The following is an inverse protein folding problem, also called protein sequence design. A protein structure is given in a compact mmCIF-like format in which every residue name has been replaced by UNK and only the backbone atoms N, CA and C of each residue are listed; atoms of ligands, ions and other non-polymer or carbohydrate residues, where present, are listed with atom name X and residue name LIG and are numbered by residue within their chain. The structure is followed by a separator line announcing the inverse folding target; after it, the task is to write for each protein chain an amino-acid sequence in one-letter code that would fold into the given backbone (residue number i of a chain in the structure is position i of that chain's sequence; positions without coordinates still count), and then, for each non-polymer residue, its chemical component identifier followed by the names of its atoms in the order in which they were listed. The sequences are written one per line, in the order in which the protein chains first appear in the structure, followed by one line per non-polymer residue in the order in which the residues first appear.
data_IF_026440383196
#
_entry.id   IF_026440383196
#
_cell.length_a   1.000
_cell.length_b   1.000
_cell.length_c   1.000
_cell.angle_alpha   90.00
_cell.angle_beta   90.00
_cell.angle_gamma   90.00
#
_symmetry.space_group_name_H-M   'P 1'
#
loop_
_entity.id
_entity.type
_entity.pdbx_description
1 polymer ?
#
# COMPACT_ATOMS: atom_id res chain seq x y z
N UNK A 1 11.95 34.90 -31.97
CA UNK A 1 10.92 34.11 -32.52
C UNK A 1 11.59 33.02 -33.08
N UNK A 2 10.88 32.05 -33.10
CA UNK A 2 11.79 30.79 -33.39
C UNK A 2 10.84 30.16 -34.55
N UNK A 3 10.97 29.64 -35.77
CA UNK A 3 10.57 29.22 -36.98
C UNK A 3 9.38 27.56 -36.45
N UNK A 4 8.35 27.77 -36.97
CA UNK A 4 7.72 26.41 -37.40
C UNK A 4 8.83 25.17 -37.73
N UNK A 5 9.36 24.24 -37.71
CA UNK A 5 10.19 23.36 -38.42
C UNK A 5 8.97 22.05 -38.82
N UNK A 6 8.27 22.49 -39.56
CA UNK A 6 7.65 21.24 -40.42
C UNK A 6 8.49 20.84 -41.45
N UNK A 7 9.46 19.81 -41.10
CA UNK A 7 10.13 19.14 -42.06
C UNK A 7 9.99 17.63 -41.73
N UNK A 8 10.02 16.36 -42.36
CA UNK A 8 10.65 15.28 -42.53
C UNK A 8 11.70 14.43 -42.18
N UNK A 9 12.17 15.85 -40.99
CA UNK A 9 14.03 15.77 -40.85
C UNK A 9 14.44 15.14 -39.74
N UNK A 10 15.23 14.19 -39.62
CA UNK A 10 16.21 14.11 -38.45
C UNK A 10 16.30 15.31 -37.30
N UNK A 11 15.32 15.97 -36.73
CA UNK A 11 16.09 17.60 -35.86
C UNK A 11 17.14 17.12 -34.62
N UNK A 12 18.06 17.21 -35.11
CA UNK A 12 19.24 17.27 -34.15
C UNK A 12 19.79 18.96 -33.44
N UNK A 13 19.41 19.21 -32.47
CA UNK A 13 19.46 20.49 -32.09
C UNK A 13 21.29 20.16 -30.90
N UNK A 14 22.02 20.59 -31.25
CA UNK A 14 23.26 20.80 -30.28
C UNK A 14 23.46 22.04 -29.84
N UNK A 15 23.20 22.72 -28.54
CA UNK A 15 23.83 23.36 -28.22
C UNK A 15 24.42 23.75 -26.26
N UNK A 16 25.24 24.42 -26.32
CA UNK A 16 26.11 24.64 -24.67
C UNK A 16 24.57 24.98 -23.73
N UNK A 17 23.84 25.62 -24.03
CA UNK A 17 22.81 25.96 -23.13
C UNK A 17 21.43 26.49 -23.77
N UNK A 18 20.25 25.63 -23.68
CA UNK A 18 19.09 25.65 -24.36
C UNK A 18 18.24 26.44 -23.60
N UNK A 19 17.57 27.05 -23.83
CA UNK A 19 16.10 27.72 -23.17
C UNK A 19 15.16 27.72 -23.73
N UNK A 20 14.04 26.94 -23.39
CA UNK A 20 12.49 27.19 -24.05
C UNK A 20 11.63 27.88 -23.15
N UNK A 21 11.26 28.88 -23.52
CA UNK A 21 10.63 30.21 -22.76
C UNK A 21 9.10 30.42 -23.34
N UNK A 22 8.67 29.93 -24.42
CA UNK A 22 7.51 29.60 -25.28
C UNK A 22 6.71 28.43 -25.92
N UNK A 23 6.14 28.49 -26.56
CA UNK A 23 5.63 27.32 -26.93
C UNK A 23 6.20 26.63 -28.07
N UNK A 24 6.86 25.14 -27.94
CA UNK A 24 7.52 24.66 -29.24
C UNK A 24 6.54 22.99 -29.38
N UNK A 25 6.01 23.20 -30.84
CA UNK A 25 5.62 22.08 -31.59
C UNK A 25 6.52 21.62 -32.12
N UNK A 26 6.72 20.07 -31.84
CA UNK A 26 7.69 19.40 -32.96
C UNK A 26 6.48 18.17 -33.32
N UNK A 27 5.98 18.16 -35.09
CA UNK A 27 5.39 17.13 -35.27
C UNK A 27 6.28 16.33 -36.34
N UNK A 28 5.86 15.25 -36.25
CA UNK A 28 6.78 13.79 -36.80
C UNK A 28 8.24 14.01 -36.70
N UNK A 29 8.84 12.38 -37.32
CA UNK A 29 10.13 12.15 -37.44
C UNK A 29 11.16 11.77 -36.17
N UNK A 30 12.30 11.67 -35.65
CA UNK A 30 13.06 11.42 -34.87
C UNK A 30 13.57 12.66 -34.54
N UNK A 31 13.97 12.80 -33.13
CA UNK A 31 14.26 14.03 -32.62
C UNK A 31 15.14 13.94 -31.29
N UNK A 32 16.77 14.73 -31.53
CA UNK A 32 17.75 13.91 -31.04
C UNK A 32 17.91 15.85 -30.10
N UNK A 33 17.97 15.91 -28.99
CA UNK A 33 18.75 17.02 -28.31
C UNK A 33 19.83 16.96 -27.65
N UNK A 34 20.94 17.24 -27.82
CA UNK A 34 22.16 17.09 -27.59
C UNK A 34 22.67 18.39 -26.95
N UNK A 35 22.27 18.74 -25.63
CA UNK A 35 23.04 20.15 -24.92
C UNK A 35 23.66 19.89 -23.34
N UNK A 36 24.92 20.63 -22.79
CA UNK A 36 25.03 20.58 -21.52
C UNK A 36 23.75 21.18 -20.74
N UNK A 37 23.08 21.81 -20.63
CA UNK A 37 21.91 22.39 -20.34
C UNK A 37 21.06 22.70 -20.89
N UNK A 38 19.51 22.50 -20.46
CA UNK A 38 17.91 22.35 -20.88
C UNK A 38 17.48 23.19 -19.79
N UNK A 39 16.63 24.45 -20.16
CA UNK A 39 15.66 24.88 -19.32
C UNK A 39 14.42 25.09 -19.88
N UNK A 40 13.61 24.30 -19.57
CA UNK A 40 11.98 24.48 -20.00
C UNK A 40 10.40 25.31 -18.99
N UNK A 41 10.54 26.30 -19.40
CA UNK A 41 9.57 27.17 -18.73
C UNK A 41 8.39 27.61 -19.32
N UNK A 42 8.54 27.30 -20.63
CA UNK A 42 7.38 27.49 -21.66
C UNK A 42 6.19 25.62 -21.63
N UNK A 43 5.67 25.68 -22.77
CA UNK A 43 4.97 24.16 -23.16
C UNK A 43 5.81 24.15 -24.09
N UNK A 44 6.31 22.19 -23.91
CA UNK A 44 7.04 21.78 -25.11
C UNK A 44 5.94 20.64 -25.48
N UNK A 45 5.30 20.67 -26.80
CA UNK A 45 4.58 19.38 -27.43
C UNK A 45 5.13 18.86 -28.29
N UNK A 46 5.53 17.76 -28.12
CA UNK A 46 6.01 16.75 -29.24
C UNK A 46 5.40 15.13 -29.77
N UNK A 47 4.89 15.34 -30.94
CA UNK A 47 4.30 14.27 -31.30
C UNK A 47 4.95 13.66 -32.18
N UNK A 48 6.33 12.86 -31.63
CA UNK A 48 6.81 12.08 -32.75
C UNK A 48 6.72 10.50 -33.17
N UNK A 49 7.52 9.94 -33.81
CA UNK A 49 7.92 8.46 -33.86
C UNK A 49 8.74 8.09 -32.04
N UNK A 50 10.00 8.82 -32.36
CA UNK A 50 10.84 8.73 -31.18
C UNK A 50 11.49 10.25 -30.89
N UNK A 51 12.32 10.46 -29.68
CA UNK A 51 12.71 11.03 -28.94
C UNK A 51 13.82 10.61 -28.24
N UNK A 52 15.27 11.23 -28.49
CA UNK A 52 16.29 10.82 -27.73
C UNK A 52 16.94 12.54 -27.02
N UNK A 53 17.03 12.64 -25.83
CA UNK A 53 17.64 13.25 -24.92
C UNK A 53 18.57 13.00 -24.26
N UNK A 54 19.86 13.29 -24.30
CA UNK A 54 20.92 13.84 -24.18
C UNK A 54 21.46 14.71 -23.59
N UNK A 55 21.63 14.80 -22.25
CA UNK A 55 21.97 16.44 -21.55
C UNK A 55 22.66 16.07 -20.37
N UNK A 56 23.64 16.67 -19.93
CA UNK A 56 24.16 17.01 -18.34
C UNK A 56 23.15 17.15 -17.40
N UNK A 57 22.23 18.22 -17.77
CA UNK A 57 21.18 18.40 -16.71
C UNK A 57 19.96 19.29 -17.32
N UNK A 58 18.93 18.63 -17.21
CA UNK A 58 17.67 19.59 -17.60
C UNK A 58 16.69 19.68 -16.59
N UNK A 59 16.03 20.71 -16.69
CA UNK A 59 15.70 21.57 -15.58
C UNK A 59 13.98 21.98 -16.40
N UNK A 60 12.94 21.06 -15.90
CA UNK A 60 11.45 21.47 -16.64
C UNK A 60 10.92 22.39 -15.73
N UNK A 61 9.95 23.49 -15.64
CA UNK A 61 9.35 24.18 -15.04
C UNK A 61 8.12 24.44 -15.38
N UNK A 62 7.86 24.47 -16.73
CA UNK A 62 6.70 24.26 -17.48
C UNK A 62 5.90 22.88 -17.69
N UNK A 63 4.89 23.51 -18.52
CA UNK A 63 4.12 21.71 -19.39
C UNK A 63 5.20 20.99 -20.26
N UNK A 64 5.48 19.51 -20.35
CA UNK A 64 5.71 18.91 -21.28
C UNK A 64 4.71 17.78 -21.71
N UNK A 65 4.47 18.00 -23.24
CA UNK A 65 3.39 16.77 -23.04
C UNK A 65 4.32 15.93 -24.18
N UNK A 66 4.68 14.88 -24.06
CA UNK A 66 5.23 13.91 -24.93
C UNK A 66 4.19 13.06 -25.56
N UNK A 67 4.59 12.44 -26.78
CA UNK A 67 2.91 11.63 -27.60
C UNK A 67 3.86 11.09 -28.34
N UNK A 68 5.14 10.49 -28.02
CA UNK A 68 5.66 9.45 -28.87
C UNK A 68 5.81 8.06 -28.43
N UNK A 69 5.58 6.93 -29.44
CA UNK A 69 6.17 5.44 -29.21
C UNK A 69 7.42 4.94 -28.48
N UNK A 70 8.31 6.11 -28.65
CA UNK A 70 9.54 5.65 -27.37
C UNK A 70 10.03 7.05 -27.38
N UNK A 71 10.51 6.95 -25.72
CA UNK A 71 11.19 8.42 -25.22
C UNK A 71 12.57 7.67 -24.97
N UNK A 72 13.49 8.08 -24.89
CA UNK A 72 14.79 7.71 -24.19
C UNK A 72 15.76 8.94 -23.53
N UNK A 73 15.97 9.03 -22.63
CA UNK A 73 16.46 10.30 -21.89
C UNK A 73 17.69 9.69 -20.82
N UNK A 74 18.44 10.00 -21.51
CA UNK A 74 20.19 9.76 -20.66
C UNK A 74 20.62 11.12 -20.46
N UNK A 75 20.22 11.83 -19.16
CA UNK A 75 20.38 13.13 -18.50
C UNK A 75 21.29 12.93 -17.10
N UNK A 76 22.42 13.73 -17.24
CA UNK A 76 23.08 13.03 -15.84
C UNK A 76 22.40 13.61 -14.61
N UNK A 77 21.37 14.51 -14.59
CA UNK A 77 20.42 15.21 -14.07
C UNK A 77 19.28 15.82 -14.69
N UNK A 78 17.63 14.96 -14.17
CA UNK A 78 16.37 15.92 -14.25
C UNK A 78 15.43 16.14 -13.24
N UNK A 79 15.45 17.35 -13.50
CA UNK A 79 14.52 18.47 -12.05
C UNK A 79 12.96 18.49 -12.96
N UNK A 80 12.17 18.00 -12.86
CA UNK A 80 11.10 18.59 -13.20
C UNK A 80 10.19 18.83 -11.98
N UNK A 81 9.45 20.02 -11.77
CA UNK A 81 8.89 20.62 -11.23
C UNK A 81 7.37 20.93 -11.37
N UNK A 82 6.85 20.86 -12.92
CA UNK A 82 5.62 21.02 -13.59
C UNK A 82 4.86 19.43 -13.54
N UNK A 83 3.42 19.52 -14.02
CA UNK A 83 2.77 18.40 -14.45
C UNK A 83 3.63 18.40 -15.86
N UNK A 84 3.63 17.01 -15.59
CA UNK A 84 4.08 15.83 -16.24
C UNK A 84 2.89 14.79 -16.77
N UNK A 85 2.86 13.91 -18.01
CA UNK A 85 1.75 13.25 -18.80
C UNK A 85 3.06 12.57 -19.64
N UNK A 86 2.82 11.46 -18.97
CA UNK A 86 3.82 10.79 -20.42
C UNK A 86 2.62 8.76 -21.10
N UNK A 87 2.00 9.68 -21.83
CA UNK A 87 1.69 8.21 -22.57
C UNK A 87 2.32 7.41 -23.55
N UNK A 88 3.41 7.03 -22.84
CA UNK A 88 4.47 6.37 -23.86
C UNK A 88 4.18 4.42 -22.93
N UNK A 89 4.00 3.44 -23.78
CA UNK A 89 3.90 2.17 -23.65
C UNK A 89 5.19 1.64 -22.91
N UNK A 90 6.90 2.27 -22.86
CA UNK A 90 7.47 2.08 -21.89
C UNK A 90 8.14 3.56 -21.82
N UNK A 91 8.90 3.57 -20.61
CA UNK A 91 9.94 5.00 -20.17
C UNK A 91 11.35 4.17 -19.55
N UNK A 92 12.37 4.55 -20.12
CA UNK A 92 13.69 4.15 -19.43
C UNK A 92 14.32 5.82 -19.38
N UNK A 93 14.42 5.66 -17.47
CA UNK A 93 15.48 6.92 -17.47
C UNK A 93 16.35 6.45 -17.04
N UNK A 94 17.89 6.29 -17.43
CA UNK A 94 19.47 6.42 -16.72
C UNK A 94 19.65 7.34 -15.93
N UNK A 95 20.27 7.46 -14.54
CA UNK A 95 20.16 8.05 -13.67
C UNK A 95 19.47 8.72 -12.32
N UNK A 96 20.10 10.30 -11.60
CA UNK A 96 19.33 10.47 -10.46
C UNK A 96 17.54 10.95 -10.94
N UNK A 97 16.89 10.64 -10.57
CA UNK A 97 15.90 11.32 -10.73
C UNK A 97 14.67 11.53 -9.33
N UNK A 98 14.56 13.10 -9.68
CA UNK A 98 14.30 13.70 -9.13
C UNK A 98 12.57 14.25 -9.64
N UNK A 99 11.40 13.77 -8.98
CA UNK A 99 9.98 14.26 -9.44
C UNK A 99 9.25 14.73 -8.17
N UNK A 100 9.24 16.22 -7.88
CA UNK A 100 8.70 16.95 -7.43
C UNK A 100 7.22 17.48 -7.77
N UNK A 101 6.12 16.64 -8.06
CA UNK A 101 5.10 16.84 -8.62
C UNK A 101 3.72 16.74 -7.59
N UNK A 102 2.62 17.95 -7.45
CA UNK A 102 1.24 17.39 -6.85
C UNK A 102 1.01 16.16 -7.20
N UNK A 103 0.71 15.68 -8.58
CA UNK A 103 0.23 14.43 -8.97
C UNK A 103 1.33 13.38 -10.04
N UNK A 104 1.54 12.74 -9.74
CA UNK A 104 2.16 11.84 -10.96
C UNK A 104 1.09 10.60 -11.36
N UNK A 105 0.93 10.40 -12.67
CA UNK A 105 0.41 9.43 -13.17
C UNK A 105 0.93 8.87 -14.09
N UNK A 106 1.43 7.64 -13.79
CA UNK A 106 1.80 6.60 -15.20
C UNK A 106 0.57 5.87 -15.23
N UNK A 107 0.66 5.71 -16.96
CA UNK A 107 0.05 4.57 -17.62
C UNK A 107 1.34 3.84 -18.66
N UNK A 108 1.83 2.94 -17.51
CA UNK A 108 2.82 2.18 -17.86
C UNK A 108 3.98 1.19 -17.26
N UNK A 109 4.49 0.67 -17.38
CA UNK A 109 5.31 -0.07 -16.89
C UNK A 109 7.18 1.43 -16.36
N UNK A 110 6.88 1.35 -15.02
CA UNK A 110 8.09 1.97 -14.44
C UNK A 110 9.77 1.18 -14.53
N UNK A 111 10.66 0.89 -15.29
CA UNK A 111 11.87 0.56 -15.19
C UNK A 111 12.78 1.45 -14.57
N UNK A 112 13.65 0.97 -13.31
CA UNK A 112 14.31 1.90 -12.89
C UNK A 112 15.98 1.08 -12.38
N UNK A 113 16.49 1.42 -13.62
CA UNK A 113 17.92 0.32 -13.55
C UNK A 113 19.05 2.03 -12.99
N UNK A 114 20.10 0.86 -12.20
CA UNK A 114 21.08 1.97 -12.06
C UNK A 114 21.14 2.43 -10.36
N UNK A 115 21.75 2.48 -9.76
CA UNK A 115 22.45 2.53 -8.26
C UNK A 115 21.45 4.08 -7.50
N UNK A 116 20.57 4.66 -8.48
CA UNK A 116 20.05 5.64 -8.26
C UNK A 116 18.85 5.43 -7.31
N UNK A 117 18.84 6.07 -6.16
CA UNK A 117 17.87 6.04 -5.14
C UNK A 117 16.27 6.96 -5.77
N UNK A 118 15.73 6.30 -5.13
CA UNK A 118 14.00 6.79 -5.77
C UNK A 118 13.52 7.33 -4.26
N UNK A 119 13.14 8.62 -4.35
CA UNK A 119 12.82 9.51 -3.91
C UNK A 119 11.05 9.36 -4.02
N UNK A 120 10.35 9.30 -3.05
CA UNK A 120 8.51 9.16 -3.60
C UNK A 120 8.31 10.05 -1.78
N UNK A 121 8.16 11.64 -2.24
CA UNK A 121 7.35 11.94 -1.07
C UNK A 121 6.10 12.46 -1.19
N UNK A 122 5.12 11.81 -2.00
CA UNK A 122 3.56 11.64 -1.96
C UNK A 122 3.23 11.69 -0.40
N UNK A 123 2.10 12.33 -0.22
CA UNK A 123 1.07 12.50 0.54
C UNK A 123 0.52 10.47 0.97
N UNK A 124 0.56 10.09 -0.11
CA UNK A 124 -0.41 8.83 -0.48
C UNK A 124 0.13 8.24 -1.51
N UNK A 125 0.78 6.96 -1.85
CA UNK A 125 1.28 5.91 -2.88
C UNK A 125 0.09 5.28 -2.60
N UNK A 126 -0.84 5.21 -4.32
CA UNK A 126 -2.07 3.90 -4.10
C UNK A 126 -1.33 3.18 -5.40
N UNK A 127 -1.24 1.63 -5.22
CA UNK A 127 -0.65 0.43 -6.14
C UNK A 127 -1.53 -0.75 -6.17
N UNK A 128 -2.59 -0.36 -7.29
CA UNK A 128 -3.50 -1.84 -7.94
C UNK A 128 -2.47 -2.16 -8.49
N UNK A 129 -1.74 -3.50 -8.17
CA UNK A 129 -1.07 -4.25 -8.53
C UNK A 129 0.27 -4.90 -7.21
N UNK A 130 0.87 -5.73 -7.47
CA UNK A 130 2.24 -6.12 -6.49
C UNK A 130 3.08 -5.19 -7.23
N UNK A 131 3.81 -4.85 -5.75
CA UNK A 131 4.87 -4.64 -5.36
C UNK A 131 5.75 -5.55 -5.32
N UNK A 132 7.26 -5.59 -5.56
CA UNK A 132 7.97 -6.26 -5.79
C UNK A 132 9.49 -5.54 -5.32
N UNK A 133 9.87 -5.48 -4.26
CA UNK A 133 11.22 -4.74 -3.70
C UNK A 133 12.34 -5.99 -3.88
N UNK A 134 13.46 -6.09 -4.27
CA UNK A 134 14.18 -6.87 -4.66
C UNK A 134 15.70 -6.50 -3.55
N UNK A 135 15.52 -5.31 -2.95
CA UNK A 135 16.16 -4.76 -2.20
C UNK A 135 16.53 -5.72 -0.86
N UNK A 136 17.96 -5.99 -0.44
CA UNK A 136 18.31 -6.37 0.82
C UNK A 136 17.87 -6.04 2.62
N UNK A 137 17.36 -4.82 2.16
CA UNK A 137 17.07 -4.32 3.34
C UNK A 137 15.92 -3.42 2.78
N UNK A 138 14.37 -3.48 3.82
CA UNK A 138 13.76 -2.20 3.58
C UNK A 138 13.26 -1.26 4.74
N UNK A 139 13.95 -0.25 4.82
CA UNK A 139 13.83 0.27 5.99
C UNK A 139 12.03 1.45 6.06
N UNK A 140 11.49 1.05 7.05
CA UNK A 140 10.29 2.19 7.02
C UNK A 140 10.43 3.07 8.47
N UNK A 141 10.38 4.33 8.84
CA UNK A 141 10.04 5.08 9.74
C UNK A 141 8.29 5.45 10.30
N UNK A 142 7.74 4.56 9.90
CA UNK A 142 6.34 4.87 10.57
C UNK A 142 5.80 3.33 11.17
N UNK A 143 4.70 3.34 11.06
CA UNK A 143 3.81 2.28 10.64
C UNK A 143 3.94 1.68 9.59
N UNK A 144 3.45 0.18 9.57
CA UNK A 144 3.15 -0.71 8.36
C UNK A 144 2.22 -1.36 8.73
N UNK A 145 0.69 -1.17 7.94
CA UNK A 145 -0.39 -1.61 8.23
C UNK A 145 -0.40 -2.71 7.17
N UNK A 146 -0.79 -4.51 7.14
CA UNK A 146 -0.92 -5.33 6.02
C UNK A 146 -2.02 -5.43 6.02
N UNK A 147 -2.93 -5.63 5.30
CA UNK A 147 -4.62 -6.12 4.99
C UNK A 147 -4.18 -7.64 5.09
N UNK A 148 -5.06 -8.09 6.14
CA UNK A 148 -5.31 -9.73 5.79
C UNK A 148 -3.89 -10.52 6.08
N UNK A 149 -3.13 -9.66 7.51
CA UNK A 149 -2.94 -10.48 8.65
C UNK A 149 -2.87 -10.23 9.33
N UNK A 150 -3.73 -8.94 10.15
CA UNK A 150 -4.52 -8.07 11.31
C UNK A 150 -4.61 -9.00 12.25
N UNK A 151 -4.46 -8.85 13.55
CA UNK A 151 -4.78 -9.56 14.60
C UNK A 151 -5.46 -8.62 15.53
N UNK A 152 -6.73 -9.02 15.30
CA UNK A 152 -7.79 -8.54 16.46
C UNK A 152 -7.83 -8.94 17.90
N UNK A 153 -7.48 -8.32 18.58
CA UNK A 153 -7.10 -8.66 20.19
C UNK A 153 -8.29 -8.22 21.22
N UNK A 154 -9.14 -8.73 21.64
CA UNK A 154 -9.68 -8.40 23.01
C UNK A 154 -9.19 -9.36 24.22
N UNK A 155 -9.52 -8.48 25.06
CA UNK A 155 -9.29 -9.02 26.66
C UNK A 155 -10.18 -8.76 27.94
N UNK A 156 -10.62 -9.22 28.91
CA UNK A 156 -11.40 -9.14 29.90
C UNK A 156 -11.02 -10.03 31.35
N UNK A 157 -11.31 -9.55 32.44
CA UNK A 157 -10.72 -10.02 33.64
C UNK A 157 -12.42 -10.40 34.36
N UNK A 158 -12.34 -11.30 34.85
CA UNK A 158 -14.03 -11.71 35.55
C UNK A 158 -13.46 -12.14 36.75
N UNK A 159 -14.72 -11.40 37.77
CA UNK A 159 -14.70 -11.84 39.32
C UNK A 159 -16.28 -12.46 39.38
N UNK A 160 -16.80 -13.46 39.08
CA UNK A 160 -18.12 -13.41 39.20
C UNK A 160 -18.78 -15.30 40.11
N UNK A 161 -19.11 -15.01 40.46
CA UNK A 161 -20.27 -16.70 40.61
C UNK A 161 -21.43 -17.03 40.11
N UNK A 162 -21.94 -16.49 38.84
CA UNK A 162 -23.18 -16.53 38.08
C UNK A 162 -22.63 -16.62 36.77
N UNK A 163 -23.59 -17.36 35.97
CA UNK A 163 -23.56 -17.74 34.12
C UNK A 163 -23.22 -16.52 33.76
N UNK A 164 -22.30 -16.16 32.71
CA UNK A 164 -22.10 -15.12 32.23
C UNK A 164 -21.67 -15.07 30.44
N UNK A 165 -21.53 -13.85 30.10
CA UNK A 165 -20.80 -13.76 28.65
C UNK A 165 -20.17 -13.08 28.06
N UNK A 166 -18.70 -13.34 28.20
CA UNK A 166 -17.65 -11.77 27.59
C UNK A 166 -17.47 -12.15 25.97
N UNK A 167 -16.70 -11.29 25.30
CA UNK A 167 -16.35 -11.10 23.73
C UNK A 167 -17.92 -10.82 22.94
N UNK A 168 -18.66 -10.57 23.87
CA UNK A 168 -20.06 -10.79 23.03
C UNK A 168 -20.20 -10.39 21.67
N UNK A 169 -21.22 -10.58 21.16
CA UNK A 169 -21.22 -9.39 19.75
C UNK A 169 -19.90 -9.64 18.97
N UNK A 170 -18.31 -10.09 19.25
CA UNK A 170 -17.54 -10.68 18.44
C UNK A 170 -17.71 -10.55 16.99
N UNK A 171 -17.65 -9.69 16.15
CA UNK A 171 -16.88 -10.08 14.42
C UNK A 171 -16.14 -10.89 13.94
N UNK A 172 -16.60 -12.08 13.93
CA UNK A 172 -15.71 -12.85 13.06
C UNK A 172 -15.35 -13.07 11.70
N UNK A 173 -16.33 -12.72 10.90
CA UNK A 173 -16.82 -12.63 9.50
C UNK A 173 -15.56 -13.18 8.46
N UNK A 174 -14.62 -12.07 9.10
CA UNK A 174 -13.39 -11.87 8.16
C UNK A 174 -12.48 -12.86 9.15
N UNK A 175 -12.28 -13.33 10.05
CA UNK A 175 -11.49 -14.44 10.58
C UNK A 175 -10.88 -15.36 10.46
N UNK A 176 -9.85 -15.67 9.70
CA UNK A 176 -9.35 -17.38 8.99
C UNK A 176 -9.15 -17.97 10.14
N UNK A 177 -8.63 -16.90 11.14
CA UNK A 177 -8.36 -18.34 12.68
C UNK A 177 -8.36 -17.09 13.74
N UNK A 178 -8.88 -17.88 14.73
CA UNK A 178 -9.26 -17.38 16.17
C UNK A 178 -8.89 -18.48 17.54
N UNK A 179 -8.71 -17.69 18.29
CA UNK A 179 -8.23 -18.46 19.66
C UNK A 179 -8.45 -17.76 20.59
N UNK A 180 -9.38 -18.54 21.57
CA UNK A 180 -9.40 -17.79 23.28
C UNK A 180 -8.49 -18.51 23.85
N UNK A 181 -8.33 -17.48 25.03
CA UNK A 181 -7.04 -18.05 25.66
C UNK A 181 -8.02 -17.16 27.52
N UNK A 182 -8.30 -18.74 28.15
CA UNK A 182 -8.85 -18.50 29.40
C UNK A 182 -7.59 -19.10 30.60
N UNK A 183 -7.03 -18.11 31.21
CA UNK A 183 -6.59 -18.15 32.54
C UNK A 183 -7.31 -18.15 33.98
N UNK A 184 -7.33 -19.07 34.74
CA UNK A 184 -8.19 -18.97 36.00
C UNK A 184 -7.15 -18.81 37.01
N UNK A 185 -6.96 -17.78 37.25
CA UNK A 185 -6.26 -17.35 38.69
C UNK A 185 -6.54 -17.73 40.22
N UNK A 186 -8.26 -17.93 40.00
CA UNK A 186 -8.94 -18.50 41.24
C UNK A 186 -8.41 -19.98 41.58
N UNK A 187 -9.24 -20.39 42.68
CA UNK A 187 -9.19 -21.43 43.61
C UNK A 187 -10.63 -22.12 43.21
N UNK A 188 -11.91 -21.67 42.26
CA UNK A 188 -12.86 -21.76 42.06
C UNK A 188 -12.84 -22.72 40.26
N UNK A 189 -13.17 -23.95 40.66
CA UNK A 189 -13.72 -24.35 39.03
C UNK A 189 -15.00 -23.58 38.27
N UNK A 190 -14.70 -23.57 37.25
CA UNK A 190 -16.10 -23.40 36.14
C UNK A 190 -16.15 -24.17 34.75
N UNK A 191 -17.07 -24.02 34.14
CA UNK A 191 -16.97 -24.69 32.80
C UNK A 191 -17.29 -22.94 31.77
N UNK A 192 -16.72 -23.35 30.51
CA UNK A 192 -17.02 -22.38 29.09
C UNK A 192 -17.49 -22.72 28.01
N UNK A 193 -18.32 -22.27 27.30
CA UNK A 193 -18.72 -22.61 25.88
C UNK A 193 -18.53 -21.08 25.15
N UNK A 194 -18.09 -21.57 23.64
CA UNK A 194 -17.99 -21.12 22.61
C UNK A 194 -19.41 -20.98 21.98
N UNK A 195 -19.62 -20.03 21.59
CA UNK A 195 -21.24 -19.55 21.25
C UNK A 195 -21.11 -18.82 19.72
N UNK A 196 -21.89 -18.71 18.67
CA UNK A 196 -21.77 -18.79 17.22
C UNK A 196 -23.21 -18.48 16.63
N UNK A 197 -23.28 -17.14 15.99
CA UNK A 197 -24.37 -16.81 15.68
C UNK A 197 -24.38 -16.05 14.27
N UNK A 198 -25.06 -16.01 13.10
CA UNK A 198 -25.15 -15.69 12.03
C UNK A 198 -25.38 -13.95 12.09
N UNK A 199 -26.18 -13.45 13.19
CA UNK A 199 -26.55 -12.19 13.66
C UNK A 199 -26.22 -11.48 14.96
N UNK A 200 -26.32 -10.42 15.17
CA UNK A 200 -25.91 -9.50 16.57
C UNK A 200 -27.06 -10.31 17.88
N UNK A 201 -28.38 -10.73 17.72
CA UNK A 201 -29.30 -11.29 18.63
C UNK A 201 -29.07 -12.39 19.52
N UNK A 202 -29.45 -12.42 20.24
CA UNK A 202 -28.84 -13.38 21.56
C UNK A 202 -29.55 -14.84 21.27
N UNK A 203 -30.80 -14.69 20.54
CA UNK A 203 -31.69 -15.79 20.25
C UNK A 203 -31.37 -16.93 19.46
N UNK A 204 -30.29 -15.98 18.47
CA UNK A 204 -29.52 -16.91 17.31
C UNK A 204 -28.41 -17.25 17.83
N UNK A 205 -28.25 -17.52 19.37
CA UNK A 205 -26.51 -17.88 19.06
C UNK A 205 -26.70 -19.57 19.78
N UNK A 206 -25.88 -20.35 18.77
CA UNK A 206 -25.98 -21.34 19.35
C UNK A 206 -24.29 -21.97 19.78
N UNK A 207 -24.60 -22.79 20.84
CA UNK A 207 -23.77 -23.53 21.75
C UNK A 207 -23.30 -24.44 20.53
N UNK A 208 -21.45 -24.34 20.61
CA UNK A 208 -20.32 -25.02 19.58
C UNK A 208 -20.43 -26.00 20.11
N UNK A 209 -20.86 -27.44 19.67
CA UNK A 209 -20.76 -28.90 20.01
C UNK A 209 -19.48 -29.43 20.21
N UNK A 210 -18.45 -28.86 19.92
CA UNK A 210 -17.31 -29.20 20.01
C UNK A 210 -16.46 -28.05 21.36
N UNK A 211 -17.00 -27.49 21.68
CA UNK A 211 -16.18 -26.34 22.69
C UNK A 211 -17.64 -25.95 23.59
N UNK A 212 -18.52 -26.93 24.38
CA UNK A 212 -19.31 -26.41 25.01
C UNK A 212 -19.23 -27.39 26.28
N UNK A 213 -19.23 -26.20 27.49
CA UNK A 213 -19.32 -26.53 28.92
C UNK A 213 -17.78 -27.83 28.89
N UNK A 214 -16.59 -26.55 28.05
CA UNK A 214 -15.61 -27.33 29.02
C UNK A 214 -14.65 -26.31 30.08
N UNK A 215 -14.35 -27.52 31.10
CA UNK A 215 -14.44 -27.21 32.53
C UNK A 215 -12.79 -26.72 32.47
N UNK A 216 -12.27 -25.68 33.20
CA UNK A 216 -11.23 -24.69 33.41
C UNK A 216 -11.05 -25.01 35.07
N UNK A 217 -10.56 -25.77 35.36
CA UNK A 217 -9.78 -26.04 36.80
C UNK A 217 -9.23 -24.61 37.68
N UNK A 218 -9.29 -24.70 39.01
CA UNK A 218 -8.67 -23.72 39.65
C UNK A 218 -6.94 -23.63 39.21
N UNK A 219 -6.33 -22.84 39.59
CA UNK A 219 -5.26 -22.54 38.51
C UNK A 219 -4.84 -22.79 37.08
N UNK A 220 -5.58 -23.39 36.59
CA UNK A 220 -5.67 -23.96 35.23
C UNK A 220 -5.82 -22.69 34.35
N UNK A 221 -5.27 -23.06 32.58
CA UNK A 221 -5.00 -22.60 31.66
C UNK A 221 -6.05 -23.45 29.92
N UNK A 222 -6.29 -23.05 29.64
CA UNK A 222 -7.03 -23.52 29.01
C UNK A 222 -6.97 -22.71 27.53
N UNK A 223 -6.79 -23.33 26.22
CA UNK A 223 -6.41 -22.63 25.12
C UNK A 223 -8.01 -23.30 24.04
N UNK A 224 -8.29 -22.04 23.35
CA UNK A 224 -9.45 -23.13 22.58
C UNK A 224 -9.45 -22.25 20.80
N UNK A 225 -9.42 -23.39 19.97
CA UNK A 225 -9.14 -22.71 18.57
C UNK A 225 -10.47 -22.41 18.04
N UNK A 226 -11.04 -21.49 17.58
CA UNK A 226 -12.43 -21.53 16.71
C UNK A 226 -12.09 -22.06 15.55
N UNK A 227 -12.88 -23.04 15.53
CA UNK A 227 -12.70 -23.58 14.29
C UNK A 227 -13.84 -23.99 13.12
N UNK A 228 -15.06 -23.37 13.86
CA UNK A 228 -16.52 -23.02 13.00
C UNK A 228 -16.52 -21.62 12.29
N UNK A 229 -17.44 -21.43 11.77
CA UNK A 229 -17.54 -20.09 10.93
C UNK A 229 -19.25 -19.39 11.72
N UNK A 230 -18.75 -18.18 11.27
CA UNK A 230 -20.06 -17.79 12.04
C UNK A 230 -20.15 -16.01 11.36
N UNK A 231 -21.08 -15.27 11.80
CA UNK A 231 -21.02 -13.46 11.46
C UNK A 231 -20.30 -13.16 13.19
N UNK A 232 -21.06 -13.95 14.34
CA UNK A 232 -20.54 -13.41 15.68
C UNK A 232 -20.15 -14.75 16.47
N UNK A 233 -19.45 -14.62 17.42
CA UNK A 233 -18.82 -15.18 18.21
C UNK A 233 -18.98 -14.21 19.71
N UNK A 234 -19.01 -15.46 20.76
CA UNK A 234 -18.81 -15.03 22.27
C UNK A 234 -18.50 -16.16 23.23
N UNK A 235 -18.23 -15.77 24.40
CA UNK A 235 -17.70 -16.74 25.40
C UNK A 235 -18.73 -16.67 26.43
N UNK A 236 -19.15 -18.03 26.68
CA UNK A 236 -20.10 -18.02 27.75
C UNK A 236 -19.80 -18.83 29.00
N UNK A 237 -19.27 -18.37 29.84
CA UNK A 237 -18.87 -18.82 30.98
C UNK A 237 -20.10 -19.38 31.95
N UNK A 238 -20.00 -20.37 33.12
CA UNK A 238 -21.20 -20.64 33.72
C UNK A 238 -20.43 -20.86 35.37
N UNK A 239 -20.36 -20.18 35.75
CA UNK A 239 -19.48 -20.51 37.49
C UNK A 239 -20.58 -20.80 38.68
N UNK A 240 -20.28 -21.50 39.67
CA UNK A 240 -21.24 -21.64 40.49
C UNK A 240 -20.61 -21.28 42.19
N UNK A 241 -19.53 -20.90 41.80
CA UNK A 241 -18.97 -19.87 42.96
C UNK A 241 -18.14 -18.85 42.59
N UNK A 242 -17.04 -18.15 43.00
CA UNK A 242 -16.48 -17.04 42.99
C UNK A 242 -15.51 -17.39 41.75
N UNK A 243 -15.51 -17.23 40.56
CA UNK A 243 -14.66 -17.57 39.56
C UNK A 243 -13.52 -16.77 39.26
N UNK A 244 -12.79 -16.66 39.43
CA UNK A 244 -11.75 -15.14 38.84
C UNK A 244 -10.45 -15.68 37.66
N UNK A 245 -11.16 -15.23 36.89
CA UNK A 245 -9.96 -15.70 35.49
C UNK A 245 -10.01 -14.14 35.09
N UNK A 246 -8.75 -14.48 33.60
CA UNK A 246 -8.82 -13.37 32.56
C UNK A 246 -9.02 -14.11 31.29
N UNK A 247 -9.68 -13.85 30.35
CA UNK A 247 -10.25 -14.16 28.86
C UNK A 247 -9.39 -13.52 27.90
N UNK A 248 -8.40 -13.78 26.72
CA UNK A 248 -8.10 -12.79 25.42
C UNK A 248 -9.06 -13.98 24.41
N UNK A 249 -9.38 -12.94 23.49
CA UNK A 249 -9.77 -13.60 22.27
C UNK A 249 -8.36 -13.05 20.69
N UNK A 250 -7.44 -13.62 20.27
CA UNK A 250 -6.82 -13.34 19.18
C UNK A 250 -7.67 -13.59 17.70
N UNK A 251 -8.04 -13.10 16.73
CA UNK A 251 -8.88 -13.04 15.62
C UNK A 251 -7.29 -12.34 14.20
N UNK A 252 -7.20 -13.58 14.17
CA UNK A 252 -6.37 -13.34 12.29
C UNK A 252 -7.03 -12.66 11.40
N UNK A 253 -7.34 -11.79 10.53
CA UNK A 253 -7.88 -11.79 9.09
C UNK A 253 -6.85 -12.28 8.32
#
# INVERSE_FOLDING_TARGET
MFNTVASRLLTTITNDTLTVSGSVDIAGGTVEIANTVVTVTGTVAVGTASVEITNDAVTVTGTVAIDSASVEITNTVLTVTGAVTVLNDTLTVDGTVEITNASVTVTGTVGIDGTASVEITNDAVTVDGTVEITNATVTVSGAVTISGHTITSLNTTVVDSQTGVIFDNTDISEITMGTFFIYNGGAQTFSVTVQLSPTADDANYVDDPDNKDIEVGSNAKLLIVLSKYGHYARLQYNATADASFTAYFNGQM
#
